data_IF_491196667538
#
_entry.id   IF_491196667538
#
_cell.length_a   1.000
_cell.length_b   1.000
_cell.length_c   1.000
_cell.angle_alpha   90.00
_cell.angle_beta   90.00
_cell.angle_gamma   90.00
#
_symmetry.space_group_name_H-M   'P 1'
#
loop_
_entity.id
_entity.type
_entity.pdbx_description
1 polymer ?
#
# COMPACT_ATOMS: atom_id res chain seq x y z
N UNK A 1 -51.20 -21.06 -48.44
CA UNK A 1 -49.62 -19.95 -47.78
C UNK A 1 -49.64 -20.06 -46.09
N UNK A 2 -49.35 -20.86 -45.39
CA UNK A 2 -49.23 -21.17 -44.19
C UNK A 2 -47.80 -19.95 -43.17
N UNK A 3 -48.44 -19.03 -42.65
CA UNK A 3 -48.17 -18.04 -42.26
C UNK A 3 -47.85 -18.50 -40.50
N UNK A 4 -46.41 -18.45 -40.52
CA UNK A 4 -45.41 -18.48 -39.80
C UNK A 4 -45.39 -17.32 -38.72
N UNK A 5 -45.99 -17.19 -37.57
CA UNK A 5 -45.46 -16.07 -36.97
C UNK A 5 -44.49 -16.55 -36.01
N UNK A 6 -43.19 -16.14 -35.83
CA UNK A 6 -42.11 -15.97 -34.98
C UNK A 6 -42.38 -14.99 -34.18
N UNK A 7 -42.54 -15.69 -32.37
CA UNK A 7 -42.25 -14.94 -31.72
C UNK A 7 -40.78 -15.16 -31.53
N UNK A 8 -40.49 -13.65 -31.25
CA UNK A 8 -39.23 -13.58 -30.81
C UNK A 8 -39.10 -13.19 -29.27
N UNK A 9 -38.44 -14.69 -28.98
CA UNK A 9 -37.77 -14.81 -27.44
C UNK A 9 -37.23 -13.14 -27.13
N UNK A 10 -37.32 -11.93 -26.99
CA UNK A 10 -36.40 -10.95 -26.58
C UNK A 10 -35.08 -11.77 -25.81
N UNK A 11 -34.35 -11.88 -26.19
CA UNK A 11 -32.70 -12.49 -26.02
C UNK A 11 -31.90 -10.93 -25.52
N UNK A 12 -32.06 -9.89 -25.73
CA UNK A 12 -32.12 -9.09 -25.08
C UNK A 12 -31.83 -8.05 -24.09
N UNK A 13 -32.81 -8.24 -23.08
CA UNK A 13 -31.96 -7.76 -21.54
C UNK A 13 -31.60 -8.85 -20.79
N UNK A 14 -30.24 -8.44 -21.10
CA UNK A 14 -28.74 -8.35 -20.18
C UNK A 14 -29.44 -7.15 -19.23
N UNK A 15 -29.78 -7.32 -17.55
CA UNK A 15 -29.49 -6.23 -17.13
C UNK A 15 -28.14 -6.03 -17.47
N UNK A 16 -27.89 -4.46 -17.82
CA UNK A 16 -27.13 -3.69 -17.65
C UNK A 16 -25.89 -4.20 -16.26
N UNK A 17 -25.17 -4.53 -15.89
CA UNK A 17 -23.97 -4.60 -14.95
C UNK A 17 -24.18 -3.35 -13.96
N UNK A 18 -24.71 -4.00 -13.07
CA UNK A 18 -25.23 -3.10 -11.95
C UNK A 18 -24.04 -2.47 -11.01
N UNK A 19 -23.68 -0.96 -11.16
CA UNK A 19 -22.73 -0.39 -10.49
C UNK A 19 -22.26 -1.36 -8.98
N UNK A 20 -21.12 -1.80 -8.65
CA UNK A 20 -21.14 -2.62 -7.41
C UNK A 20 -21.46 -1.61 -6.53
N UNK A 21 -22.18 -2.09 -6.01
CA UNK A 21 -22.82 -1.31 -4.53
C UNK A 21 -21.48 -1.00 -3.78
N UNK A 22 -20.98 -0.20 -2.95
CA UNK A 22 -19.92 0.05 -2.09
C UNK A 22 -20.92 -1.11 -0.57
N UNK A 23 -19.98 -1.53 -0.31
CA UNK A 23 -20.42 -2.80 1.12
C UNK A 23 -19.84 -2.07 2.55
N UNK A 24 -20.97 -1.38 3.26
CA UNK A 24 -20.71 -1.40 4.11
C UNK A 24 -21.08 -2.45 5.25
N UNK A 25 -19.69 -2.87 6.68
CA UNK A 25 -19.84 -3.75 7.62
C UNK A 25 -19.21 -2.89 9.30
N UNK A 26 -19.69 -3.63 9.86
CA UNK A 26 -19.19 -3.31 11.29
C UNK A 26 -17.97 -3.41 11.82
N UNK A 27 -16.35 -3.08 11.86
CA UNK A 27 -15.37 -3.46 11.92
C UNK A 27 -15.43 -3.86 13.60
N UNK A 28 -15.01 -5.01 13.66
CA UNK A 28 -14.65 -5.29 15.17
C UNK A 28 -13.47 -5.78 16.09
N UNK A 29 -12.59 -5.39 15.39
CA UNK A 29 -10.88 -4.93 15.84
C UNK A 29 -10.71 -3.48 14.63
N UNK A 30 -9.59 -2.80 15.43
CA UNK A 30 -8.75 -1.72 14.70
C UNK A 30 -7.49 -2.39 13.93
N UNK A 31 -7.07 -2.10 13.33
CA UNK A 31 -6.02 -2.55 12.48
C UNK A 31 -4.35 -2.80 13.53
N UNK A 32 -4.61 -1.83 14.41
CA UNK A 32 -3.34 -2.35 15.66
C UNK A 32 -3.91 -4.06 16.60
N UNK A 33 -5.26 -3.55 17.08
CA UNK A 33 -5.50 -4.84 17.94
C UNK A 33 -5.50 -6.03 17.00
N UNK A 34 -5.74 -6.03 15.59
CA UNK A 34 -5.38 -7.27 14.46
C UNK A 34 -3.60 -7.67 14.70
N UNK A 35 -2.79 -6.82 14.02
CA UNK A 35 -1.67 -6.61 14.42
C UNK A 35 -1.10 -7.44 15.51
N UNK A 36 -1.63 -6.79 16.75
CA UNK A 36 -0.99 -7.89 18.41
C UNK A 36 -1.70 -8.73 18.05
N UNK A 37 -2.27 -9.42 17.76
CA UNK A 37 -2.68 -10.94 17.76
C UNK A 37 -1.75 -11.89 16.80
N UNK A 38 -0.32 -11.30 16.13
CA UNK A 38 0.53 -11.60 15.39
C UNK A 38 1.18 -12.34 15.86
N UNK A 39 1.80 -13.96 16.24
CA UNK A 39 2.68 -14.74 16.76
C UNK A 39 3.84 -15.56 15.93
N UNK A 40 4.91 -15.25 16.22
CA UNK A 40 6.27 -15.57 15.38
C UNK A 40 6.05 -17.14 14.62
N UNK A 41 5.89 -16.98 13.28
CA UNK A 41 6.02 -18.33 13.13
C UNK A 41 4.65 -18.64 12.06
N UNK A 42 3.77 -17.32 12.31
CA UNK A 42 2.60 -16.99 11.31
C UNK A 42 1.06 -17.19 11.95
N UNK A 43 0.01 -16.78 12.54
CA UNK A 43 -0.85 -17.22 12.85
C UNK A 43 -2.12 -16.98 11.95
N UNK A 44 -3.03 -18.55 11.75
CA UNK A 44 -4.41 -18.64 11.32
C UNK A 44 -4.83 -18.00 11.93
N UNK A 45 -6.36 -16.95 11.21
CA UNK A 45 -7.59 -16.01 12.20
C UNK A 45 -7.98 -17.48 11.70
N UNK A 46 -8.99 -17.80 13.11
CA UNK A 46 -9.86 -18.56 13.14
C UNK A 46 -11.25 -17.85 13.65
N UNK A 47 -11.32 -16.76 14.28
CA UNK A 47 -12.36 -15.41 14.45
C UNK A 47 -12.52 -14.71 13.25
N UNK A 48 -14.10 -14.57 13.61
CA UNK A 48 -14.88 -13.75 12.91
C UNK A 48 -14.19 -12.07 12.90
N UNK A 49 -13.10 -11.81 12.73
CA UNK A 49 -12.75 -10.25 12.53
C UNK A 49 -12.92 -9.87 10.92
N UNK A 50 -13.24 -8.18 11.35
CA UNK A 50 -13.56 -7.90 10.83
C UNK A 50 -12.53 -6.24 10.50
N UNK A 51 -11.76 -5.97 10.21
CA UNK A 51 -11.14 -4.63 10.47
C UNK A 51 -11.19 -3.84 9.23
N UNK A 52 -11.03 -2.05 9.14
CA UNK A 52 -11.88 -1.34 8.20
C UNK A 52 -10.20 -0.57 8.01
N UNK A 53 -10.10 0.20 6.78
CA UNK A 53 -8.95 0.89 6.58
C UNK A 53 -9.35 2.04 5.49
N UNK A 54 -9.08 2.83 5.34
CA UNK A 54 -8.77 3.94 4.10
C UNK A 54 -7.55 3.35 3.76
N UNK A 55 -7.60 3.30 2.20
CA UNK A 55 -6.77 2.86 1.05
C UNK A 55 -5.94 3.88 0.66
N UNK A 56 -4.53 3.46 1.14
CA UNK A 56 -3.38 4.51 1.26
C UNK A 56 -2.53 4.27 0.00
N UNK A 57 -2.34 3.24 -0.82
CA UNK A 57 -1.23 2.60 -1.96
C UNK A 57 -2.23 2.70 -3.09
N UNK A 58 -1.23 2.69 -3.94
CA UNK A 58 -1.61 2.32 -5.59
C UNK A 58 -0.79 1.22 -5.97
N UNK A 59 -1.22 0.21 -6.60
CA UNK A 59 0.07 -0.63 -6.89
C UNK A 59 -0.10 0.04 -8.51
N UNK A 60 -0.45 1.02 -9.38
CA UNK A 60 -0.77 1.67 -10.54
C UNK A 60 0.68 1.99 -11.34
N UNK A 61 1.75 2.31 -10.26
CA UNK A 61 3.16 2.87 -10.83
C UNK A 61 4.09 1.09 -10.51
N UNK A 62 3.48 0.16 -10.25
CA UNK A 62 4.52 -1.15 -9.64
C UNK A 62 5.68 -1.02 -8.40
N UNK A 63 5.83 0.22 -7.72
CA UNK A 63 6.50 0.59 -7.01
C UNK A 63 5.85 -0.31 -5.71
N UNK A 64 4.79 -0.34 -5.50
CA UNK A 64 4.04 -0.32 -4.61
C UNK A 64 3.33 -2.24 -5.43
N UNK A 65 3.51 -3.60 -5.42
CA UNK A 65 3.28 -4.37 -6.07
C UNK A 65 2.41 -5.79 -5.63
N UNK A 66 1.10 -6.05 -6.04
CA UNK A 66 0.51 -6.98 -5.72
C UNK A 66 0.45 -6.71 -3.91
N UNK A 67 0.03 -5.60 -3.49
CA UNK A 67 -0.24 -5.11 -1.92
C UNK A 67 -1.00 -3.91 -1.87
N UNK A 68 -2.06 -4.10 -1.09
CA UNK A 68 -2.92 -2.95 -1.16
C UNK A 68 -2.92 -2.58 0.85
N UNK A 69 -2.12 -1.80 0.91
CA UNK A 69 -1.89 -1.04 1.85
C UNK A 69 -3.10 -0.08 2.54
N UNK A 70 -4.03 -0.77 3.76
CA UNK A 70 -5.05 0.18 4.61
C UNK A 70 -4.77 0.75 5.66
N UNK A 71 -5.04 1.96 6.13
CA UNK A 71 -4.91 2.43 7.57
C UNK A 71 -6.21 3.21 8.03
N UNK A 72 -6.10 2.95 9.90
CA UNK A 72 -7.27 3.52 10.12
C UNK A 72 -6.71 4.60 11.41
N UNK A 73 -7.07 4.74 12.31
CA UNK A 73 -6.69 5.55 13.40
C UNK A 73 -5.05 5.03 14.25
N UNK A 74 -5.73 4.06 14.10
CA UNK A 74 -4.24 2.76 15.35
C UNK A 74 -3.39 2.31 13.95
N UNK A 75 -3.39 2.42 13.05
CA UNK A 75 -2.01 2.05 12.43
C UNK A 75 -2.01 1.15 11.19
N UNK A 76 -1.45 1.21 10.17
CA UNK A 76 -1.28 0.66 9.12
C UNK A 76 -0.89 -1.28 8.58
N UNK A 77 -1.73 -1.61 7.40
CA UNK A 77 -1.28 -2.95 7.46
C UNK A 77 -1.12 -3.48 6.09
N UNK A 78 -0.41 -4.22 5.49
CA UNK A 78 -0.56 -4.69 4.11
C UNK A 78 -1.04 -5.76 4.13
N UNK A 79 -1.73 -5.61 2.93
CA UNK A 79 -2.88 -7.00 2.91
C UNK A 79 -2.14 -7.74 1.06
N UNK A 80 -1.14 -8.96 1.19
CA UNK A 80 -0.98 -9.54 -0.25
C UNK A 80 -2.10 -10.00 -1.24
N UNK A 81 -1.80 -9.65 -2.14
CA UNK A 81 -3.00 -9.98 -3.05
C UNK A 81 -2.51 -10.63 -4.26
N UNK A 82 -2.94 -11.77 -4.64
CA UNK A 82 -2.51 -12.46 -6.06
C UNK A 82 -3.35 -11.62 -7.33
N UNK A 83 -4.58 -10.65 -7.15
CA UNK A 83 -4.38 -9.56 -8.24
C UNK A 83 -3.54 -8.74 -8.66
N UNK A 84 -3.76 -8.26 -9.65
CA UNK A 84 -2.56 -6.94 -9.75
C UNK A 84 -3.75 -5.65 -10.20
N UNK A 85 -3.25 -4.71 -10.62
CA UNK A 85 -4.63 -3.72 -10.96
C UNK A 85 -5.40 -3.32 -9.88
N UNK A 86 -4.99 -3.42 -8.93
CA UNK A 86 -5.76 -3.34 -7.42
C UNK A 86 -6.37 -1.58 -7.39
N UNK A 87 -5.43 -0.68 -8.27
CA UNK A 87 -5.90 0.86 -8.23
C UNK A 87 -7.74 0.74 -9.53
N UNK A 88 -7.43 -0.32 -9.97
CA UNK A 88 -9.06 -0.11 -10.39
C UNK A 88 -10.34 -0.50 -9.29
N UNK A 89 -10.32 -1.56 -8.93
CA UNK A 89 -11.03 -2.00 -7.73
C UNK A 89 -11.11 -0.98 -6.17
N UNK A 90 -9.70 -0.58 -6.15
CA UNK A 90 -9.67 0.08 -4.27
C UNK A 90 -8.91 1.63 -4.45
N UNK A 91 -9.68 2.51 -4.89
CA UNK A 91 -8.93 3.93 -5.10
C UNK A 91 -8.33 4.41 -3.40
N UNK A 92 -7.41 5.14 -3.81
CA UNK A 92 -6.91 6.28 -2.51
C UNK A 92 -7.96 6.85 -1.88
N UNK A 93 -8.09 6.24 -0.71
CA UNK A 93 -9.21 7.21 0.31
C UNK A 93 -10.39 6.55 0.87
N UNK A 94 -10.58 5.30 -0.63
CA UNK A 94 -11.81 4.34 -0.11
C UNK A 94 -11.54 3.73 1.21
N UNK A 95 -12.86 3.96 1.92
CA UNK A 95 -13.18 2.57 2.96
C UNK A 95 -13.09 0.99 2.14
N UNK A 96 -11.98 0.70 2.96
CA UNK A 96 -11.96 -1.16 2.51
C UNK A 96 -12.50 -1.91 3.99
N UNK A 97 -13.22 -2.59 4.14
CA UNK A 97 -13.17 -3.90 5.05
C UNK A 97 -12.41 -5.30 4.79
N UNK A 98 -12.05 -5.72 5.69
CA UNK A 98 -11.14 -6.89 5.47
C UNK A 98 -12.24 -7.95 6.35
N UNK A 99 -12.18 -9.19 5.80
CA UNK A 99 -12.84 -10.20 6.38
C UNK A 99 -11.55 -11.12 6.76
N UNK A 100 -11.30 -11.02 8.24
CA UNK A 100 -9.96 -11.68 8.62
C UNK A 100 -9.90 -13.20 8.56
N UNK A 101 -11.20 -13.85 8.64
CA UNK A 101 -10.66 -15.32 9.23
C UNK A 101 -10.78 -16.31 8.24
N UNK A 102 -9.89 -17.05 8.17
CA UNK A 102 -9.56 -18.04 7.34
C UNK A 102 -8.27 -17.25 6.36
N UNK A 103 -7.66 -16.39 6.64
CA UNK A 103 -6.35 -15.60 6.13
C UNK A 103 -5.36 -15.36 7.29
N UNK A 104 -4.07 -15.55 6.90
CA UNK A 104 -2.99 -16.14 7.56
C UNK A 104 -1.89 -14.46 8.35
N UNK A 105 -1.99 -14.30 9.31
CA UNK A 105 -1.16 -12.95 10.11
C UNK A 105 0.27 -13.70 9.84
N UNK A 106 1.11 -12.67 9.16
CA UNK A 106 2.45 -13.46 9.20
C UNK A 106 3.48 -12.02 9.39
N UNK A 107 4.84 -12.51 9.22
CA UNK A 107 5.92 -11.17 9.40
C UNK A 107 6.81 -11.05 8.58
N UNK A 108 7.13 -10.13 7.25
CA UNK A 108 8.65 -9.85 6.82
C UNK A 108 9.23 -8.64 7.29
N UNK A 109 10.41 -9.09 7.48
CA UNK A 109 11.40 -7.99 7.72
C UNK A 109 11.02 -7.51 9.32
N UNK A 110 10.12 -8.38 10.25
CA UNK A 110 9.27 -7.62 11.34
C UNK A 110 8.40 -6.70 10.99
N UNK A 111 7.79 -6.93 9.57
CA UNK A 111 6.85 -5.91 9.55
C UNK A 111 5.64 -6.93 9.61
N UNK A 112 4.30 -6.61 10.24
CA UNK A 112 3.41 -7.75 10.39
C UNK A 112 2.01 -7.21 8.90
N UNK A 113 1.77 -8.50 8.51
CA UNK A 113 1.21 -8.15 7.21
C UNK A 113 -0.03 -9.38 7.18
N UNK A 114 -1.12 -9.27 6.58
CA UNK A 114 -1.87 -10.51 6.05
C UNK A 114 -1.78 -10.44 4.70
N UNK A 115 -2.59 -12.06 4.46
CA UNK A 115 -2.09 -12.81 3.58
C UNK A 115 -3.07 -14.19 3.76
N UNK A 116 -2.33 -15.13 2.79
CA UNK A 116 -3.45 -16.13 2.45
C UNK A 116 -2.18 -17.65 3.59
N UNK A 117 -2.54 -18.61 4.41
CA UNK A 117 -1.76 -19.21 4.42
C UNK A 117 -0.87 -20.00 3.01
N UNK A 118 0.33 -19.87 3.72
CA UNK A 118 0.91 -20.56 2.91
C UNK A 118 1.49 -22.29 2.60
N UNK A 119 2.07 -22.38 1.76
CA UNK A 119 2.43 -23.91 1.28
C UNK A 119 3.29 -24.44 2.22
N UNK A 120 3.06 -25.98 2.26
CA UNK A 120 4.36 -26.27 4.03
C UNK A 120 5.66 -26.39 3.80
N UNK A 121 6.27 -25.79 2.19
CA UNK A 121 7.45 -25.77 2.40
C UNK A 121 7.97 -24.06 2.13
N UNK A 122 7.08 -23.41 2.06
CA UNK A 122 6.89 -21.79 2.01
C UNK A 122 8.20 -21.18 3.17
N UNK A 123 9.37 -20.48 3.07
CA UNK A 123 10.16 -19.78 4.15
C UNK A 123 9.70 -18.42 4.31
N UNK A 124 8.21 -18.05 3.87
CA UNK A 124 7.58 -17.35 4.06
C UNK A 124 6.18 -17.13 5.08
N UNK A 125 5.65 -16.39 6.24
CA UNK A 125 4.99 -16.63 6.84
C UNK A 125 3.57 -16.37 7.12
N UNK A 126 3.37 -15.60 5.12
CA UNK A 126 2.41 -15.59 4.61
C UNK A 126 2.16 -15.85 3.06
N UNK A 127 1.38 -15.90 2.35
CA UNK A 127 1.31 -16.10 1.08
C UNK A 127 0.18 -15.05 0.35
N UNK A 128 0.21 -14.72 -1.08
CA UNK A 128 -1.04 -13.99 -1.95
C UNK A 128 -2.47 -14.53 -1.31
N UNK A 129 -3.37 -14.00 -0.80
CA UNK A 129 -4.67 -14.27 -1.05
C UNK A 129 -4.92 -14.51 -2.52
N UNK A 130 -5.55 -15.92 -3.24
CA UNK A 130 -5.42 -16.01 -4.55
C UNK A 130 -6.72 -14.97 -5.22
N UNK A 131 -6.14 -15.08 -6.25
CA UNK A 131 -6.92 -13.53 -7.13
C UNK A 131 -8.65 -13.49 -7.00
N UNK A 132 -8.79 -15.25 -7.39
CA UNK A 132 -10.22 -15.32 -7.06
C UNK A 132 -11.13 -15.31 -6.23
N UNK A 133 -10.19 -15.12 -5.27
CA UNK A 133 -10.93 -14.95 -3.53
C UNK A 133 -10.40 -13.87 -2.77
N UNK A 134 -9.66 -12.72 -3.74
CA UNK A 134 -9.44 -11.22 -2.54
C UNK A 134 -10.29 -10.17 -2.36
N UNK A 135 -11.83 -10.42 -3.67
CA UNK A 135 -12.37 -9.83 -3.20
C UNK A 135 -13.84 -10.13 -2.18
N UNK A 136 -13.97 -11.42 -2.41
CA UNK A 136 -14.61 -12.13 -1.25
C UNK A 136 -13.81 -11.84 0.30
N UNK A 137 -12.73 -11.65 0.19
CA UNK A 137 -11.78 -11.21 1.58
C UNK A 137 -11.85 -9.84 1.88
N UNK A 138 -11.56 -8.95 0.90
CA UNK A 138 -11.41 -7.62 1.31
C UNK A 138 -12.12 -6.78 0.20
N UNK A 139 -13.19 -6.38 0.87
CA UNK A 139 -14.77 -5.63 0.24
C UNK A 139 -14.34 -4.25 -0.10
N UNK A 140 -14.77 -3.60 -1.12
CA UNK A 140 -14.79 -2.09 -1.19
C UNK A 140 -16.41 -1.56 -0.98
N UNK A 141 -15.56 -0.52 0.22
CA UNK A 141 -16.53 0.22 0.82
C UNK A 141 -16.68 1.70 0.07
N UNK A 142 -17.36 2.44 0.87
CA UNK A 142 -17.64 3.61 0.27
C UNK A 142 -16.52 4.61 0.20
N UNK A 143 -16.51 5.01 -1.72
CA UNK A 143 -15.92 6.03 -1.92
C UNK A 143 -15.31 7.27 -1.09
N UNK A 144 -13.96 7.25 -0.81
CA UNK A 144 -13.38 8.77 0.05
C UNK A 144 -12.60 9.84 -0.55
N UNK A 145 -12.30 10.48 0.02
CA UNK A 145 -11.22 11.40 -0.09
C UNK A 145 -9.38 10.70 0.50
N UNK A 146 -8.65 10.83 -0.14
CA UNK A 146 -7.13 10.69 0.68
C UNK A 146 -7.39 10.87 1.87
N UNK A 147 -6.50 10.09 3.08
CA UNK A 147 -6.36 10.51 3.95
C UNK A 147 -5.13 12.02 4.36
N UNK A 148 -5.41 13.07 5.27
CA UNK A 148 -4.26 13.65 5.50
C UNK A 148 -3.26 13.42 5.95
N UNK A 149 -2.41 13.13 5.20
CA UNK A 149 -0.82 12.08 5.92
C UNK A 149 -0.57 13.06 7.58
N UNK A 150 0.51 11.83 8.19
CA UNK A 150 1.03 12.35 9.21
C UNK A 150 2.35 13.38 8.93
N UNK A 151 2.57 14.59 9.26
CA UNK A 151 3.63 15.62 9.19
C UNK A 151 5.10 15.06 10.22
N UNK A 152 6.18 14.44 9.72
CA UNK A 152 6.96 13.88 10.63
C UNK A 152 8.56 14.82 10.38
N UNK A 153 8.68 14.85 11.45
CA UNK A 153 10.42 15.50 11.52
C UNK A 153 11.18 13.79 11.42
N UNK A 154 12.33 14.11 10.67
CA UNK A 154 13.46 13.02 10.27
C UNK A 154 14.43 12.65 12.15
N UNK A 155 14.51 13.75 13.08
CA UNK A 155 14.90 13.42 13.92
C UNK A 155 14.01 13.22 14.80
N UNK A 156 12.61 12.84 15.01
CA UNK A 156 11.71 12.09 15.62
C UNK A 156 10.44 11.27 14.69
N UNK A 157 11.09 9.96 14.66
CA UNK A 157 10.83 9.20 13.49
C UNK A 157 9.75 8.33 14.17
N UNK A 158 8.53 8.11 14.21
CA UNK A 158 7.66 7.36 15.16
C UNK A 158 7.70 5.85 14.78
N UNK A 159 7.97 5.25 16.21
CA UNK A 159 8.37 3.80 16.14
C UNK A 159 7.52 3.06 15.63
N UNK A 160 8.19 1.57 15.31
CA UNK A 160 7.39 0.32 14.72
C UNK A 160 6.01 0.31 14.92
N UNK A 161 6.26 0.37 15.71
CA UNK A 161 5.03 0.04 16.70
C UNK A 161 3.75 0.97 16.70
N UNK A 162 4.07 1.80 16.65
CA UNK A 162 3.03 2.92 16.04
C UNK A 162 2.80 3.58 14.89
N UNK A 163 3.98 3.38 13.92
CA UNK A 163 3.41 3.41 12.67
C UNK A 163 4.08 2.77 11.27
N UNK A 164 4.06 1.92 11.54
CA UNK A 164 4.16 0.72 10.26
C UNK A 164 3.44 0.82 8.95
N UNK A 165 3.41 1.00 8.27
CA UNK A 165 2.61 0.68 6.79
C UNK A 165 1.90 2.00 7.14
N UNK A 166 1.97 2.97 7.63
CA UNK A 166 1.36 4.76 7.60
C UNK A 166 1.88 5.31 6.47
N UNK A 167 0.98 6.28 6.17
CA UNK A 167 0.83 7.59 5.28
C UNK A 167 1.63 8.95 6.15
N UNK A 168 3.05 8.90 6.34
CA UNK A 168 3.31 10.65 6.51
C UNK A 168 3.74 11.20 4.94
N UNK A 169 4.23 12.67 5.26
CA UNK A 169 4.49 13.60 5.05
C UNK A 169 6.03 14.03 5.81
N UNK A 170 7.09 14.53 4.79
CA UNK A 170 8.13 15.01 5.37
C UNK A 170 8.31 16.53 4.72
N UNK A 171 8.60 17.70 5.21
CA UNK A 171 8.79 18.71 4.58
C UNK A 171 10.07 19.10 4.94
N UNK A 172 10.71 20.25 3.83
CA UNK A 172 12.06 20.91 3.74
C UNK A 172 12.93 19.55 3.75
N UNK A 173 13.08 18.50 2.52
CA UNK A 173 13.76 17.58 2.72
C UNK A 173 14.37 17.35 1.00
N UNK A 174 15.36 16.65 0.44
CA UNK A 174 15.81 17.02 -0.79
C UNK A 174 16.99 15.58 -0.93
N UNK A 175 17.35 14.89 -1.91
CA UNK A 175 17.82 13.42 -2.46
C UNK A 175 19.67 14.55 -2.02
N UNK A 176 20.14 13.44 -1.38
CA UNK A 176 22.04 13.79 -1.37
C UNK A 176 22.40 14.28 -2.79
N UNK A 177 23.23 15.13 -2.37
CA UNK A 177 23.97 16.11 -3.84
C UNK A 177 24.55 14.92 -4.56
N UNK A 178 25.10 13.84 -3.38
CA UNK A 178 25.83 12.31 -4.37
C UNK A 178 24.84 11.78 -5.59
N UNK A 179 23.20 11.95 -5.33
CA UNK A 179 22.91 11.04 -5.84
C UNK A 179 22.18 11.72 -6.82
N UNK A 180 22.42 13.30 -7.39
CA UNK A 180 21.50 13.96 -7.76
C UNK A 180 21.13 13.32 -9.57
N UNK A 181 22.37 13.19 -10.00
CA UNK A 181 22.42 12.25 -11.42
C UNK A 181 21.62 11.31 -11.67
N UNK A 182 21.37 10.68 -10.55
CA UNK A 182 20.95 8.92 -10.24
C UNK A 182 19.56 8.86 -10.45
N UNK A 183 18.76 7.85 -10.95
CA UNK A 183 17.59 7.87 -11.48
C UNK A 183 16.84 6.86 -10.26
N UNK A 184 15.38 6.76 -10.00
CA UNK A 184 14.87 6.31 -8.51
C UNK A 184 15.10 4.88 -8.27
N UNK A 185 15.51 4.16 -9.21
CA UNK A 185 15.99 2.85 -9.33
C UNK A 185 17.06 2.32 -10.55
N UNK A 186 17.40 0.85 -10.62
CA UNK A 186 17.69 1.06 -11.95
C UNK A 186 16.76 -0.42 -12.42
N UNK A 187 17.51 -0.62 -13.71
CA UNK A 187 16.03 -1.97 -14.26
C UNK A 187 16.05 -3.45 -13.62
N UNK A 188 14.97 -3.76 -13.83
CA UNK A 188 14.93 -5.57 -12.71
C UNK A 188 15.47 -5.52 -11.85
N UNK A 189 15.69 -4.78 -11.18
CA UNK A 189 16.28 -5.07 -9.57
C UNK A 189 14.93 -4.93 -8.83
N UNK A 190 15.16 -5.58 -7.89
CA UNK A 190 14.68 -6.05 -6.14
C UNK A 190 14.36 -4.86 -5.49
N UNK A 191 15.08 -3.70 -5.86
CA UNK A 191 14.61 -2.48 -5.32
C UNK A 191 15.97 -1.50 -5.05
N UNK A 192 16.13 -0.62 -5.25
CA UNK A 192 17.14 0.48 -4.78
C UNK A 192 17.27 1.13 -3.68
N UNK A 193 17.94 1.46 -2.89
CA UNK A 193 17.68 2.49 -1.98
C UNK A 193 18.92 3.58 -2.33
N UNK A 194 17.74 4.82 -1.88
CA UNK A 194 18.22 6.43 -1.80
C UNK A 194 18.06 7.03 -0.52
N UNK A 195 18.99 8.32 -0.97
CA UNK A 195 18.60 8.73 0.92
C UNK A 195 18.58 10.28 0.59
N UNK A 196 16.96 10.24 1.27
CA UNK A 196 16.48 11.60 1.27
C UNK A 196 17.78 12.59 2.62
N UNK A 197 17.89 13.48 2.42
CA UNK A 197 17.94 14.22 4.22
C UNK A 197 17.61 15.17 4.11
N UNK A 198 17.23 15.45 5.45
CA UNK A 198 16.46 17.19 5.92
C UNK A 198 17.84 18.14 5.87
N UNK A 199 16.76 19.57 6.12
CA UNK A 199 17.64 20.83 6.68
C UNK A 199 19.00 20.88 7.62
N UNK A 200 18.66 19.81 8.60
CA UNK A 200 19.39 19.13 9.91
C UNK A 200 20.66 18.62 9.81
N UNK A 201 20.23 17.72 7.95
CA UNK A 201 21.31 16.48 7.55
C UNK A 201 20.91 15.03 8.17
N UNK A 202 19.99 15.10 8.78
CA UNK A 202 19.15 14.01 9.34
C UNK A 202 18.63 13.13 8.12
N UNK A 203 19.02 11.98 7.92
CA UNK A 203 18.73 11.34 6.46
C UNK A 203 17.72 10.18 6.61
N UNK A 204 16.79 9.29 5.89
CA UNK A 204 15.86 8.66 5.63
C UNK A 204 16.05 7.63 4.01
N UNK A 205 16.13 6.47 3.89
CA UNK A 205 16.30 5.37 3.37
C UNK A 205 14.93 5.69 2.56
N UNK A 206 14.57 6.46 0.89
CA UNK A 206 13.90 5.68 0.17
C UNK A 206 14.24 4.15 -0.46
N UNK A 207 12.93 3.41 -0.67
CA UNK A 207 13.32 2.52 -1.28
C UNK A 207 12.78 2.05 -2.68
N UNK A 208 12.96 1.82 -3.40
CA UNK A 208 11.87 1.93 -5.12
C UNK A 208 12.52 0.69 -6.32
N UNK A 209 11.35 -0.09 -6.45
CA UNK A 209 11.14 -1.25 -6.88
C UNK A 209 12.08 -0.78 -8.34
N UNK A 210 12.92 -1.67 -9.04
CA UNK A 210 13.37 -1.62 -10.68
C UNK A 210 12.63 -1.98 -11.53
N UNK A 211 11.16 -2.63 -10.84
CA UNK A 211 10.47 -3.31 -11.63
C UNK A 211 8.81 -1.80 -11.83
N UNK A 212 8.93 -0.83 -11.01
CA UNK A 212 8.26 0.10 -11.11
C UNK A 212 8.55 1.15 -12.75
N UNK A 213 7.44 2.09 -13.04
CA UNK A 213 7.20 2.63 -14.42
C UNK A 213 8.08 3.95 -14.31
N UNK A 214 8.48 4.15 -12.89
CA UNK A 214 9.73 5.19 -12.95
C UNK A 214 10.99 5.45 -12.38
N UNK A 215 10.97 3.79 -12.44
CA UNK A 215 12.26 3.26 -11.97
C UNK A 215 13.65 4.13 -13.19
N UNK A 216 13.69 4.01 -13.98
CA UNK A 216 14.22 4.97 -14.66
C UNK A 216 14.66 7.00 -14.71
N UNK A 217 13.11 7.10 -14.05
CA UNK A 217 13.29 8.37 -14.25
C UNK A 217 14.22 8.76 -13.13
N UNK A 218 15.19 10.50 -13.40
CA UNK A 218 16.54 11.08 -12.84
C UNK A 218 15.10 11.14 -11.52
N UNK A 219 16.22 11.18 -10.25
CA UNK A 219 15.91 11.96 -9.00
C UNK A 219 15.60 13.35 -9.48
N UNK A 220 13.99 13.85 -8.58
CA UNK A 220 14.18 15.44 -8.50
C UNK A 220 15.40 16.14 -7.44
N UNK A 221 16.53 17.08 -8.11
CA UNK A 221 17.31 17.38 -7.92
C UNK A 221 16.98 18.46 -6.62
N UNK A 222 15.70 19.33 -6.83
CA UNK A 222 15.43 20.42 -5.46
C UNK A 222 15.10 19.85 -4.42
N UNK A 223 14.32 20.67 -3.45
CA UNK A 223 13.90 20.33 -2.07
C UNK A 223 12.06 20.89 -2.15
N UNK A 224 12.03 20.36 -1.16
CA UNK A 224 10.20 20.40 -1.03
C UNK A 224 9.88 19.44 0.16
N UNK A 225 8.72 19.54 -0.58
CA UNK A 225 8.00 17.79 0.33
C UNK A 225 7.80 16.61 -0.27
N UNK A 226 7.62 15.44 0.71
CA UNK A 226 7.98 14.13 -0.13
C UNK A 226 6.41 13.25 1.00
N UNK A 227 5.34 13.15 -0.03
CA UNK A 227 4.59 12.45 0.82
C UNK A 227 4.81 10.49 0.12
N UNK A 228 4.65 9.77 1.07
CA UNK A 228 5.03 8.38 1.31
C UNK A 228 4.53 7.35 2.15
N UNK A 229 4.97 6.13 2.11
CA UNK A 229 4.86 5.11 3.42
C UNK A 229 5.71 4.77 3.97
N UNK A 230 5.71 5.20 5.08
CA UNK A 230 6.36 4.76 6.04
C UNK A 230 6.48 3.29 6.15
N UNK A 231 7.78 2.73 6.12
CA UNK A 231 7.51 1.62 6.65
C UNK A 231 8.99 0.76 7.46
N UNK A 232 8.79 -0.19 8.34
CA UNK A 232 9.98 -0.90 8.59
C UNK A 232 10.84 -1.86 7.91
N UNK A 233 12.04 -2.50 7.72
CA UNK A 233 13.00 -3.32 7.53
C UNK A 233 13.43 -3.79 9.05
N UNK A 234 12.79 -4.65 9.45
CA UNK A 234 13.34 -5.16 11.06
C UNK A 234 13.68 -3.79 12.11
N UNK A 235 14.44 -2.87 12.13
CA UNK A 235 14.42 -1.77 12.95
C UNK A 235 14.84 -0.60 12.12
N UNK A 236 15.12 -0.57 10.44
CA UNK A 236 15.70 0.72 10.34
C UNK A 236 14.21 1.08 9.35
N UNK A 237 13.54 2.18 9.01
CA UNK A 237 12.86 3.08 8.80
C UNK A 237 13.29 3.04 7.36
N UNK A 238 12.03 3.13 6.23
CA UNK A 238 12.37 3.33 5.09
C UNK A 238 10.87 4.00 4.57
N UNK A 239 11.01 4.35 3.29
CA UNK A 239 9.52 5.30 2.83
C UNK A 239 9.77 4.73 1.01
N UNK A 240 8.31 4.26 0.75
CA UNK A 240 7.93 3.89 -0.34
C UNK A 240 7.09 5.08 -1.24
N UNK A 241 7.72 5.26 -2.28
CA UNK A 241 7.06 6.10 -2.88
C UNK A 241 5.44 5.72 -3.70
N UNK A 242 4.46 6.25 -3.59
CA UNK A 242 3.21 5.14 -3.72
C UNK A 242 3.09 5.96 -5.66
N UNK A 243 3.33 7.33 -6.15
CA UNK A 243 3.50 7.83 -6.82
C UNK A 243 4.87 9.22 -7.33
N UNK A 244 4.59 9.57 -8.29
CA UNK A 244 5.95 10.64 -8.41
C UNK A 244 4.33 11.97 -8.26
N UNK A 245 3.78 11.84 -8.39
CA UNK A 245 2.27 12.83 -8.14
C UNK A 245 2.34 13.31 -6.41
N UNK A 246 3.04 12.37 -5.61
CA UNK A 246 3.20 12.75 -3.79
C UNK A 246 4.74 13.21 -3.49
N UNK A 247 5.86 13.82 -4.58
CA UNK A 247 6.63 14.07 -4.54
C UNK A 247 6.84 15.45 -5.00
N UNK A 248 7.21 16.57 -4.27
CA UNK A 248 6.97 17.99 -4.84
C UNK A 248 8.53 18.46 -4.32
N UNK A 249 9.54 18.23 -4.86
CA UNK A 249 10.65 18.76 -4.46
C UNK A 249 11.55 20.13 -5.65
N UNK A 250 9.92 21.09 -6.06
CA UNK A 250 10.36 22.04 -6.88
C UNK A 250 11.20 23.07 -6.53
N UNK A 251 11.74 23.20 -5.29
CA UNK A 251 11.92 24.61 -4.50
C UNK A 251 13.55 23.96 -5.07
N UNK A 252 14.32 25.66 -4.82
CA UNK A 252 15.61 25.54 -4.09
C UNK A 252 16.53 24.76 -3.54
N UNK A 253 17.62 23.85 -3.72
CA UNK A 253 18.13 23.18 -2.51
C UNK A 253 18.73 23.67 -1.55
N UNK A 254 18.38 23.54 -0.15
CA UNK A 254 18.63 23.90 1.23
C UNK A 254 20.37 23.25 1.28
N UNK A 255 21.53 24.40 1.75
CA UNK A 255 22.75 24.05 2.40
C UNK A 255 22.48 23.61 3.73
N UNK A 256 23.60 22.19 3.74
CA UNK A 256 23.48 22.08 5.43
C UNK A 256 25.01 22.36 6.27
N UNK A 257 24.39 23.22 6.67
CA UNK A 257 25.83 24.44 7.50
C UNK A 257 26.65 22.57 8.65
N UNK A 258 27.17 22.60 8.47
CA UNK A 258 28.01 21.78 9.96
C UNK A 258 28.03 22.76 10.96
#
# INVERSE_FOLDING_TARGET
MVIFTFSSCDYNDFDDPQPEQPVELTPNKTIRELINMYKKGGDLITEDIIIAGKVISSDRDGNIYKTLIIQDETGGIKIKSGLTGLYNFYQIGQTVYVKCKGLQLGAYGNSVEIGYQPGTDSSYETDYIPAGLFPSYVLAGKKGTPITPNVVDLNNIPSRTSADNTLIKLENVQFLESELNFTWSIDESSGVNRTLQDINGKTITVRTSGYCKFALNQLPEGSGSFTAILSYFNTTPQLTVISLDDVKLDNPRFTINN
#
